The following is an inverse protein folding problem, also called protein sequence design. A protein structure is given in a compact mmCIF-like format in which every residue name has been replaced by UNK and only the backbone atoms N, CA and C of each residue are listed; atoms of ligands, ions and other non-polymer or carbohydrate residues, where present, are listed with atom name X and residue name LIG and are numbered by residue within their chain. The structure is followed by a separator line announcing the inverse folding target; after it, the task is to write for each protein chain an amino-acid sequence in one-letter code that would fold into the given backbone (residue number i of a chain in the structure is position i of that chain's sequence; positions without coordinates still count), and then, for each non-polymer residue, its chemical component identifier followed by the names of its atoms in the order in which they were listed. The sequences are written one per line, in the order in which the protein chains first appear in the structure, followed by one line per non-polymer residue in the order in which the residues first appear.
data_IF_608503465001
#
_entry.id   IF_608503465001
#
_cell.length_a   1.000
_cell.length_b   1.000
_cell.length_c   1.000
_cell.angle_alpha   90.00
_cell.angle_beta   90.00
_cell.angle_gamma   90.00
#
_symmetry.space_group_name_H-M   'P 1'
#
loop_
_entity.id
_entity.type
_entity.pdbx_description
1 polymer ?
#
# COMPACT_ATOMS: atom_id res chain seq x y z
N UNK A 1 -32.67 -6.07 8.30
CA UNK A 1 -31.73 -6.22 8.88
C UNK A 1 -30.43 -5.96 8.44
N UNK A 2 -29.20 -5.14 8.76
CA UNK A 2 -28.11 -5.44 8.40
C UNK A 2 -27.14 -6.61 8.61
N UNK A 3 -26.34 -7.13 7.71
CA UNK A 3 -25.29 -7.85 7.95
C UNK A 3 -24.83 -7.97 9.27
N UNK A 4 -25.23 -9.13 9.56
CA UNK A 4 -23.91 -8.89 11.40
C UNK A 4 -22.13 -9.61 11.21
N UNK A 5 -21.32 -8.60 11.49
CA UNK A 5 -19.89 -8.80 11.53
C UNK A 5 -19.22 -8.13 12.30
N UNK A 6 -17.70 -8.69 13.04
CA UNK A 6 -16.75 -8.14 13.37
C UNK A 6 -15.94 -7.80 12.49
N UNK A 7 -14.95 -7.09 13.16
CA UNK A 7 -14.03 -6.44 12.35
C UNK A 7 -12.31 -6.92 13.08
N UNK A 8 -11.44 -6.77 12.29
CA UNK A 8 -9.59 -6.92 12.67
C UNK A 8 -9.32 -5.92 11.64
N UNK A 9 -8.47 -5.14 12.15
CA UNK A 9 -7.48 -3.72 11.38
C UNK A 9 -6.20 -4.48 12.17
N UNK A 10 -5.30 -4.42 11.05
CA UNK A 10 -3.61 -5.02 11.20
C UNK A 10 -3.10 -3.48 11.03
N UNK A 11 -2.44 -2.98 11.96
CA UNK A 11 -1.75 -1.91 12.20
C UNK A 11 -0.07 -2.33 12.64
N UNK A 12 0.44 -3.16 12.40
CA UNK A 12 1.94 -3.58 12.60
C UNK A 12 2.61 -3.32 12.34
N UNK A 13 2.52 -3.00 10.55
CA UNK A 13 3.39 -2.28 9.88
C UNK A 13 5.18 -1.54 9.89
N UNK A 14 5.80 -1.75 9.66
CA UNK A 14 6.73 -0.66 9.96
C UNK A 14 6.60 0.29 8.37
N UNK A 15 7.09 1.54 8.63
CA UNK A 15 7.19 1.86 7.37
C UNK A 15 8.21 2.40 7.10
N UNK A 16 8.89 1.60 6.54
CA UNK A 16 10.91 2.03 6.15
C UNK A 16 10.89 3.00 5.15
N UNK A 17 9.68 3.14 3.73
CA UNK A 17 9.51 4.01 3.15
C UNK A 17 9.00 5.22 3.08
N UNK A 18 8.45 5.58 4.53
CA UNK A 18 8.12 6.56 4.85
C UNK A 18 9.45 7.57 6.08
N UNK A 19 10.26 7.29 5.58
CA UNK A 19 11.10 8.68 6.96
C UNK A 19 11.27 8.02 8.07
N UNK A 20 10.91 6.81 8.42
CA UNK A 20 10.82 6.04 9.53
C UNK A 20 9.40 6.43 10.55
N UNK A 21 8.97 6.74 9.92
CA UNK A 21 7.49 6.97 10.91
C UNK A 21 6.79 6.10 10.97
N UNK A 22 5.80 5.53 11.94
CA UNK A 22 4.65 4.71 11.75
C UNK A 22 4.17 4.67 11.11
N UNK A 23 3.71 3.78 10.47
CA UNK A 23 3.25 3.42 9.04
C UNK A 23 1.18 4.46 9.41
N UNK A 24 0.80 3.08 10.28
CA UNK A 24 -0.43 4.16 10.56
C UNK A 24 -1.00 5.24 11.09
N UNK A 25 0.26 6.30 11.82
CA UNK A 25 0.10 7.31 12.53
C UNK A 25 0.35 8.36 10.98
N UNK A 26 0.51 7.99 10.06
CA UNK A 26 0.67 8.86 8.66
C UNK A 26 -0.54 9.16 8.43
N UNK A 27 -0.50 11.14 8.05
CA UNK A 27 -1.95 11.99 8.06
C UNK A 27 -1.92 11.44 6.78
N UNK A 28 -3.18 11.42 6.24
CA UNK A 28 -4.05 11.19 4.97
C UNK A 28 -5.20 12.11 5.06
N UNK A 29 -5.72 13.35 4.41
CA UNK A 29 -6.90 14.06 4.77
C UNK A 29 -6.78 14.56 5.93
N UNK A 30 -5.40 15.76 6.55
CA UNK A 30 -5.42 15.69 7.79
C UNK A 30 -5.78 15.03 9.13
N UNK A 31 -5.86 13.58 8.72
CA UNK A 31 -6.17 12.54 10.00
C UNK A 31 -5.37 11.06 9.70
N UNK A 32 -4.96 10.69 10.90
CA UNK A 32 -4.39 9.62 10.74
C UNK A 32 -4.82 8.10 9.71
N UNK A 33 -4.23 7.66 9.10
CA UNK A 33 -4.49 6.58 8.35
C UNK A 33 -5.50 5.41 9.04
N UNK A 34 -4.93 4.89 10.39
CA UNK A 34 -5.35 4.23 11.05
C UNK A 34 -7.09 4.79 11.43
N UNK A 35 -7.06 6.02 11.81
CA UNK A 35 -8.46 6.43 12.04
C UNK A 35 -9.22 6.68 11.15
N UNK A 36 -9.17 6.69 9.98
CA UNK A 36 -9.73 5.82 8.04
C UNK A 36 -10.11 4.80 8.16
N UNK A 37 -9.19 3.69 8.84
CA UNK A 37 -9.79 2.28 7.90
C UNK A 37 -10.60 1.80 9.70
N UNK A 38 -10.28 2.75 10.66
CA UNK A 38 -11.40 2.03 11.78
C UNK A 38 -13.13 2.92 11.46
N UNK A 39 -12.88 3.81 10.75
CA UNK A 39 -14.27 4.21 10.52
C UNK A 39 -14.90 3.15 9.61
N UNK A 40 -14.45 2.66 8.19
CA UNK A 40 -14.19 1.60 7.53
C UNK A 40 -15.29 0.67 8.30
N UNK A 41 -15.06 0.41 9.63
CA UNK A 41 -15.32 -0.78 10.51
C UNK A 41 -16.37 -0.46 11.20
N UNK A 42 -17.15 1.07 10.92
CA UNK A 42 -19.05 1.00 11.33
C UNK A 42 -19.72 0.36 10.77
N UNK A 43 -20.34 -0.06 12.44
CA UNK A 43 -21.46 -1.11 12.24
C UNK A 43 -20.95 -2.89 12.45
N UNK A 44 -19.89 -2.93 12.46
CA UNK A 44 -19.35 -3.59 13.52
C UNK A 44 -19.90 -3.91 14.60
N UNK A 45 -20.11 -5.48 14.99
CA UNK A 45 -20.16 -5.71 16.41
C UNK A 45 -19.39 -5.47 17.57
N UNK A 46 -18.05 -5.75 17.20
CA UNK A 46 -17.06 -5.37 18.01
C UNK A 46 -15.88 -5.68 16.66
N UNK A 47 -15.24 -4.49 16.76
CA UNK A 47 -13.78 -3.89 16.41
C UNK A 47 -12.34 -4.21 17.25
N UNK A 48 -11.17 -5.21 16.20
CA UNK A 48 -10.11 -5.04 17.10
C UNK A 48 -9.01 -4.54 16.10
N UNK A 49 -8.73 -3.40 17.01
CA UNK A 49 -7.03 -3.15 16.21
C UNK A 49 -6.01 -3.80 16.48
N UNK A 50 -5.22 -4.78 15.85
CA UNK A 50 -3.65 -5.18 15.72
C UNK A 50 -2.91 -4.48 16.06
N UNK A 51 -2.44 -3.82 17.28
CA UNK A 51 -1.49 -2.94 16.97
C UNK A 51 -0.73 -2.85 18.38
N UNK A 52 0.67 -1.91 18.46
CA UNK A 52 1.07 -1.70 19.59
C UNK A 52 0.79 -0.21 20.23
N UNK A 53 0.94 -0.78 21.57
CA UNK A 53 -0.16 0.55 22.48
C UNK A 53 -0.31 1.85 22.07
N UNK A 54 0.45 2.22 21.64
CA UNK A 54 1.03 3.47 21.37
C UNK A 54 -0.11 3.77 20.33
N UNK A 55 -0.62 2.69 19.32
CA UNK A 55 -1.96 2.92 18.64
C UNK A 55 -3.63 3.05 19.06
N UNK A 56 -3.22 2.66 20.32
CA UNK A 56 -4.62 2.38 21.09
C UNK A 56 -5.45 3.74 20.75
N UNK A 57 -7.30 3.30 20.65
CA UNK A 57 -8.04 4.74 20.42
C UNK A 57 -8.99 4.21 21.12
N UNK A 58 -9.94 5.24 21.90
CA UNK A 58 -11.09 4.53 22.89
C UNK A 58 -11.86 4.21 22.34
N UNK A 59 -12.70 3.42 23.01
CA UNK A 59 -13.45 2.45 22.49
C UNK A 59 -13.12 1.01 21.64
N UNK A 60 -11.81 0.90 20.92
CA UNK A 60 -11.68 -0.12 20.16
C UNK A 60 -10.37 -0.95 21.48
N UNK A 61 -10.88 -2.11 21.12
CA UNK A 61 -10.40 -3.43 21.67
C UNK A 61 -8.78 -3.40 20.75
N UNK A 62 -7.81 -2.96 21.73
CA UNK A 62 -6.34 -2.75 20.91
C UNK A 62 -5.61 -4.44 21.27
N UNK A 63 -4.69 -4.77 20.40
CA UNK A 63 -4.03 -6.59 20.87
C UNK A 63 -3.27 -6.26 20.33
N UNK A 64 -1.95 -6.79 20.86
CA UNK A 64 -0.61 -7.54 19.61
C UNK A 64 -0.65 -8.87 19.65
N UNK A 65 0.24 -9.20 18.64
CA UNK A 65 0.93 -10.80 18.20
C UNK A 65 1.49 -10.62 19.74
N UNK A 66 1.62 -12.23 20.02
CA UNK A 66 2.21 -12.51 21.24
C UNK A 66 3.31 -13.85 20.70
N UNK A 67 4.88 -13.94 20.33
CA UNK A 67 5.59 -12.45 20.56
C UNK A 67 5.23 -11.56 19.31
N UNK A 68 5.87 -10.11 19.65
CA UNK A 68 5.64 -9.37 18.29
C UNK A 68 6.35 -9.60 16.99
N UNK A 69 6.29 -9.16 16.03
CA UNK A 69 7.15 -9.03 14.88
C UNK A 69 6.21 -10.79 13.97
N UNK A 70 5.22 -11.04 14.33
CA UNK A 70 5.16 -12.39 13.58
C UNK A 70 4.44 -12.31 12.29
N UNK A 71 4.11 -10.97 11.71
CA UNK A 71 3.61 -11.03 10.75
C UNK A 71 2.31 -10.69 10.30
N UNK A 72 1.28 -10.14 9.64
CA UNK A 72 0.20 -10.60 9.65
C UNK A 72 -0.61 -11.64 9.83
N UNK A 73 -0.42 -12.61 9.07
CA UNK A 73 -1.33 -13.99 9.57
C UNK A 73 -1.19 -13.97 11.56
N UNK A 74 -0.05 -14.20 11.75
CA UNK A 74 -0.12 -13.91 13.83
C UNK A 74 -1.04 -12.83 14.57
N UNK A 75 -0.68 -11.71 13.77
CA UNK A 75 -1.63 -10.54 13.90
C UNK A 75 -3.02 -10.70 13.73
N UNK A 76 -3.44 -11.63 12.88
CA UNK A 76 -4.88 -12.04 12.55
C UNK A 76 -5.25 -13.29 13.30
N UNK A 77 -4.50 -13.85 13.73
CA UNK A 77 -5.01 -15.05 14.85
C UNK A 77 -5.47 -14.07 16.07
N UNK A 78 -4.71 -13.51 16.36
CA UNK A 78 -4.57 -12.26 17.45
C UNK A 78 -5.95 -11.94 17.48
N UNK A 79 -6.07 -11.40 16.59
CA UNK A 79 -7.41 -10.18 16.09
C UNK A 79 -8.71 -11.20 16.69
N UNK A 80 -8.40 -12.25 15.72
CA UNK A 80 -9.72 -13.44 15.96
C UNK A 80 -9.77 -13.96 17.54
N UNK A 81 -8.37 -14.25 18.32
CA UNK A 81 -8.35 -14.13 19.60
C UNK A 81 -9.47 -13.25 20.27
N UNK A 82 -8.93 -12.16 20.31
CA UNK A 82 -9.17 -11.16 21.24
C UNK A 82 -10.81 -10.90 20.36
N UNK A 83 -11.52 -11.27 19.45
CA UNK A 83 -12.90 -11.28 19.16
C UNK A 83 -13.75 -12.48 20.02
N UNK A 84 -13.16 -13.19 20.62
CA UNK A 84 -13.59 -14.36 21.08
C UNK A 84 -14.82 -15.12 20.52
N UNK A 85 -14.74 -16.16 21.33
CA UNK A 85 -15.71 -17.31 20.88
C UNK A 85 -17.17 -17.00 20.24
N UNK A 86 -17.55 -16.10 21.24
CA UNK A 86 -19.26 -15.80 20.75
C UNK A 86 -19.18 -13.86 19.70
N UNK A 87 -18.36 -14.63 18.48
CA UNK A 87 -18.32 -13.43 17.39
C UNK A 87 -18.98 -13.57 16.25
N UNK A 88 -19.57 -12.51 15.68
CA UNK A 88 -20.30 -12.33 14.03
C UNK A 88 -19.84 -13.70 13.80
N UNK A 89 -20.51 -13.89 12.67
CA UNK A 89 -20.23 -15.24 11.79
C UNK A 89 -19.14 -14.26 10.39
N UNK A 90 -19.38 -13.25 10.04
CA UNK A 90 -18.13 -12.61 9.22
C UNK A 90 -17.47 -11.66 10.35
N UNK A 91 -15.79 -11.60 9.63
CA UNK A 91 -14.81 -11.04 10.07
C UNK A 91 -14.58 -10.07 8.51
N UNK A 92 -14.46 -8.51 8.68
CA UNK A 92 -14.28 -8.25 7.84
C UNK A 92 -12.25 -7.51 8.71
N UNK A 93 -11.51 -7.91 7.61
CA UNK A 93 -10.14 -7.86 7.87
C UNK A 93 -9.73 -6.13 6.76
N UNK A 94 -8.98 -5.69 7.66
CA UNK A 94 -8.57 -4.46 6.95
C UNK A 94 -7.14 -4.29 7.38
N UNK A 95 -6.14 -3.69 6.09
CA UNK A 95 -4.85 -3.53 6.75
C UNK A 95 -4.97 -2.18 6.89
N UNK A 96 -4.02 -1.67 7.60
CA UNK A 96 -3.81 -0.27 7.97
C UNK A 96 -3.78 1.19 7.59
N UNK A 97 -3.30 0.40 5.87
CA UNK A 97 -2.91 1.60 4.79
C UNK A 97 -3.69 1.70 3.49
N UNK A 98 -5.03 1.31 4.22
CA UNK A 98 -6.28 1.79 3.01
C UNK A 98 -7.50 2.76 3.34
N UNK A 99 -6.97 3.90 3.51
CA UNK A 99 -7.90 4.48 3.68
C UNK A 99 -9.25 4.96 3.14
N UNK A 100 -9.22 4.23 2.04
CA UNK A 100 -10.81 4.64 1.24
C UNK A 100 -11.54 3.20 1.27
N UNK A 101 -11.05 2.29 2.18
CA UNK A 101 -11.76 1.01 2.07
C UNK A 101 -13.10 0.98 2.66
N UNK A 102 -13.49 2.19 3.05
CA UNK A 102 -15.09 2.11 3.74
C UNK A 102 -16.17 2.63 2.19
N UNK A 103 -15.49 2.68 0.84
CA UNK A 103 -16.18 2.41 -0.27
C UNK A 103 -16.69 1.11 -0.54
N UNK A 104 -15.57 0.36 -0.19
CA UNK A 104 -16.10 -1.00 -0.74
C UNK A 104 -16.22 -1.95 0.36
N UNK A 105 -16.48 -1.53 1.06
CA UNK A 105 -16.94 -2.84 1.97
C UNK A 105 -18.23 -3.23 2.44
N UNK A 106 -19.31 -2.16 1.97
CA UNK A 106 -20.35 -2.73 1.85
C UNK A 106 -20.58 -3.69 0.87
N UNK A 107 -19.94 -3.53 -0.14
CA UNK A 107 -19.83 -4.59 -1.48
C UNK A 107 -19.25 -5.84 -1.49
N UNK A 108 -18.42 -5.48 -0.27
CA UNK A 108 -17.73 -7.04 0.11
C UNK A 108 -18.63 -7.81 0.92
N UNK A 109 -19.52 -7.06 1.99
CA UNK A 109 -20.24 -7.30 2.92
C UNK A 109 -21.63 -8.12 2.65
N UNK A 110 -21.55 -7.62 1.17
CA UNK A 110 -22.89 -8.13 0.26
C UNK A 110 -22.24 -9.69 -0.03
N UNK A 111 -21.16 -9.69 -1.20
CA UNK A 111 -20.61 -11.12 -1.61
C UNK A 111 -20.28 -11.75 -0.49
N UNK A 112 -19.84 -11.33 0.62
CA UNK A 112 -19.56 -12.29 1.55
C UNK A 112 -20.61 -13.29 2.22
N UNK A 113 -21.70 -12.32 2.17
CA UNK A 113 -23.27 -13.32 2.56
C UNK A 113 -23.41 -14.85 1.66
N UNK A 114 -23.07 -14.07 0.58
CA UNK A 114 -23.64 -15.13 -1.00
C UNK A 114 -22.04 -16.71 -0.87
N UNK A 115 -21.41 -15.92 -0.42
CA UNK A 115 -19.60 -17.28 -0.89
C UNK A 115 -19.62 -18.38 0.70
N UNK A 116 -19.12 -19.02 -0.07
CA UNK A 116 -18.76 -19.92 1.25
C UNK A 116 -17.64 -19.83 1.94
N UNK A 117 -16.65 -19.07 1.48
CA UNK A 117 -15.42 -18.21 3.04
C UNK A 117 -15.17 -17.18 2.84
N UNK A 118 -16.33 -16.37 2.16
CA UNK A 118 -16.04 -15.27 1.84
C UNK A 118 -15.78 -14.15 0.96
N UNK A 119 -15.33 -12.68 0.93
CA UNK A 119 -15.33 -12.20 -0.66
C UNK A 119 -13.73 -11.25 -0.04
N UNK A 120 -13.11 -10.89 -1.12
CA UNK A 120 -12.03 -10.30 -0.82
C UNK A 120 -12.02 -8.90 -2.42
N UNK A 121 -11.06 -8.54 -1.91
CA UNK A 121 -11.24 -6.95 -2.99
C UNK A 121 -10.46 -7.47 -3.98
N UNK A 122 -10.27 -7.32 -5.36
CA UNK A 122 -9.58 -7.46 -6.55
C UNK A 122 -9.38 -6.32 -7.30
N UNK A 123 -8.04 -5.79 -7.41
CA UNK A 123 -7.72 -4.46 -8.12
C UNK A 123 -8.31 -4.93 -9.51
N UNK A 124 -8.18 -3.88 -10.49
CA UNK A 124 -8.68 -4.36 -11.94
C UNK A 124 -7.84 -5.34 -13.04
N UNK A 125 -6.61 -5.59 -12.25
CA UNK A 125 -5.86 -6.63 -13.37
C UNK A 125 -5.98 -7.91 -12.48
N UNK A 126 -7.10 -8.07 -11.39
CA UNK A 126 -7.38 -9.23 -10.84
C UNK A 126 -6.40 -10.12 -9.46
N UNK A 127 -5.81 -8.93 -9.25
CA UNK A 127 -4.51 -9.00 -7.73
C UNK A 127 -5.58 -9.11 -6.72
N UNK A 128 -5.50 -10.13 -6.24
CA UNK A 128 -6.40 -10.71 -4.68
C UNK A 128 -5.45 -9.43 -3.73
N UNK A 129 -6.63 -8.71 -2.54
CA UNK A 129 -6.04 -7.78 -1.53
C UNK A 129 -6.41 -8.63 -0.72
N UNK A 130 -5.84 -9.53 -0.04
CA UNK A 130 -5.86 -10.41 1.54
C UNK A 130 -6.15 -9.78 2.31
N UNK A 131 -6.06 -8.43 2.86
CA UNK A 131 -6.28 -7.61 3.79
C UNK A 131 -7.08 -6.70 3.44
N UNK A 132 -8.38 -6.46 2.47
CA UNK A 132 -9.09 -5.91 2.32
C UNK A 132 -10.30 -7.11 1.64
N UNK A 133 -10.79 -7.71 2.96
CA UNK A 133 -11.55 -8.66 2.79
C UNK A 133 -12.17 -9.09 3.91
N UNK A 134 -13.27 -9.79 3.42
CA UNK A 134 -14.49 -10.62 4.57
C UNK A 134 -14.35 -11.68 4.49
N UNK A 135 -14.12 -12.05 5.31
CA UNK A 135 -13.78 -13.94 5.45
C UNK A 135 -15.49 -14.18 6.47
N UNK A 136 -15.77 -15.41 6.26
CA UNK A 136 -16.53 -16.47 7.65
C UNK A 136 -15.75 -16.70 8.39
N UNK A 137 -16.04 -16.48 9.58
CA UNK A 137 -15.38 -16.56 11.25
C UNK A 137 -15.08 -18.14 10.64
N UNK A 138 -16.18 -18.79 10.54
CA UNK A 138 -15.23 -20.56 10.61
C UNK A 138 -13.71 -20.42 9.82
N UNK A 139 -14.16 -20.27 8.52
CA UNK A 139 -13.09 -20.37 7.43
C UNK A 139 -11.56 -19.76 8.20
N UNK A 140 -11.62 -18.86 8.55
CA UNK A 140 -10.74 -18.13 9.10
C UNK A 140 -9.66 -18.97 10.50
N UNK A 141 -11.14 -19.30 11.17
CA UNK A 141 -10.20 -20.21 12.66
C UNK A 141 -10.16 -21.66 12.33
N UNK A 142 -10.64 -21.80 10.60
CA UNK A 142 -9.66 -23.40 10.36
C UNK A 142 -8.90 -23.28 9.67
N UNK A 143 -8.47 -22.20 9.00
CA UNK A 143 -7.44 -21.62 8.13
C UNK A 143 -6.36 -21.05 9.14
N UNK A 144 -5.90 -21.03 10.73
CA UNK A 144 -5.30 -20.63 11.71
C UNK A 144 -5.34 -22.04 12.21
N UNK A 145 -6.33 -23.26 12.37
CA UNK A 145 -6.11 -24.30 12.99
C UNK A 145 -5.20 -25.56 12.14
N UNK A 146 -5.01 -25.28 11.03
CA UNK A 146 -4.79 -25.76 9.80
C UNK A 146 -3.27 -25.72 10.09
N UNK A 147 -2.78 -24.57 10.67
CA UNK A 147 -1.44 -24.08 10.56
C UNK A 147 -0.99 -24.55 11.75
N UNK A 148 -1.44 -25.21 12.75
CA UNK A 148 -1.35 -25.04 14.32
C UNK A 148 -1.28 -24.18 15.20
N UNK A 149 -2.53 -23.51 14.88
CA UNK A 149 -2.95 -22.57 15.57
C UNK A 149 -2.14 -20.69 15.84
N UNK A 150 -2.59 -20.42 16.79
CA UNK A 150 -1.74 -18.79 16.60
C UNK A 150 -0.21 -19.09 16.54
N UNK A 151 -0.01 -19.58 17.20
CA UNK A 151 1.72 -20.51 17.39
C UNK A 151 2.42 -20.92 16.33
N UNK A 152 1.98 -21.18 15.61
CA UNK A 152 2.22 -21.90 13.87
C UNK A 152 1.74 -21.25 12.66
N UNK A 153 1.22 -20.04 13.41
CA UNK A 153 1.25 -19.24 11.94
C UNK A 153 2.39 -17.65 11.99
N UNK A 154 2.84 -18.47 12.74
CA UNK A 154 3.93 -17.18 12.49
C UNK A 154 4.95 -17.33 11.49
N UNK A 155 5.33 -15.87 10.91
CA UNK A 155 6.20 -15.56 9.80
C UNK A 155 5.48 -16.20 8.56
N UNK A 156 3.98 -16.75 9.22
CA UNK A 156 3.52 -16.91 7.65
C UNK A 156 2.71 -16.09 7.00
N UNK A 157 3.06 -15.99 5.47
CA UNK A 157 2.60 -14.99 4.55
C UNK A 157 1.04 -15.12 4.60
N UNK A 158 -0.13 -14.11 4.48
CA UNK A 158 -1.48 -14.55 4.78
C UNK A 158 -1.85 -15.06 3.71
N UNK A 159 -1.34 -14.68 2.60
CA UNK A 159 -1.60 -15.72 1.21
C UNK A 159 -1.62 -17.04 1.66
N UNK A 160 -0.49 -17.93 2.26
CA UNK A 160 -0.41 -18.98 2.69
C UNK A 160 -1.66 -19.34 3.37
N UNK A 161 -1.81 -19.01 4.62
CA UNK A 161 -2.75 -19.02 5.71
C UNK A 161 -3.86 -19.10 4.88
N UNK A 162 -4.53 -18.24 4.02
CA UNK A 162 -5.62 -18.28 3.27
C UNK A 162 -5.74 -19.24 1.99
N UNK A 163 -4.94 -20.20 1.68
CA UNK A 163 -4.74 -20.79 0.78
C UNK A 163 -5.73 -22.41 0.62
N UNK A 164 -6.10 -22.15 -0.57
CA UNK A 164 -7.93 -23.27 -0.26
C UNK A 164 -8.59 -23.02 0.31
N UNK A 165 -9.31 -20.93 0.44
CA UNK A 165 -10.11 -20.41 0.72
C UNK A 165 -11.17 -20.09 -0.91
N UNK A 166 -12.20 -20.70 -1.24
CA UNK A 166 -13.63 -20.81 -1.83
C UNK A 166 -13.55 -19.22 -1.92
N UNK A 167 -13.36 -17.89 -2.09
CA UNK A 167 -13.57 -16.74 -1.88
C UNK A 167 -14.12 -16.38 -2.90
N UNK A 168 -15.09 -15.37 -3.12
CA UNK A 168 -15.81 -14.55 -4.30
C UNK A 168 -14.62 -13.26 -4.09
N UNK A 169 -14.10 -12.78 -5.45
CA UNK A 169 -13.41 -11.48 -5.78
C UNK A 169 -14.30 -10.27 -5.95
N UNK A 170 -14.41 -9.37 -5.89
CA UNK A 170 -14.74 -8.27 -5.72
C UNK A 170 -14.00 -7.30 -6.22
N UNK A 171 -14.49 -6.69 -7.55
CA UNK A 171 -13.58 -5.78 -8.86
C UNK A 171 -13.56 -4.49 -7.87
N UNK A 172 -12.09 -3.75 -7.39
CA UNK A 172 -12.16 -2.17 -6.95
C UNK A 172 -12.78 -1.41 -8.10
N UNK A 173 -14.09 -0.83 -8.29
CA UNK A 173 -14.32 -0.13 -9.66
C UNK A 173 -14.20 1.71 -8.30
N UNK A 174 -14.52 1.38 -7.17
CA UNK A 174 -14.18 3.05 -6.53
C UNK A 174 -13.01 3.22 -5.79
N UNK A 175 -11.99 2.28 -5.78
CA UNK A 175 -10.56 2.59 -5.91
C UNK A 175 -10.58 2.82 -4.08
N UNK A 176 -11.20 2.30 -3.42
CA UNK A 176 -11.34 1.63 -2.40
C UNK A 176 -10.23 1.09 -1.74
N UNK A 177 -9.46 0.13 -2.89
CA UNK A 177 -8.08 -0.32 -2.25
C UNK A 177 -6.95 0.13 -2.50
N UNK A 178 -7.08 1.72 -3.12
CA UNK A 178 -5.82 2.33 -2.73
C UNK A 178 -5.03 2.35 -1.94
N UNK A 179 -3.55 2.03 -1.57
CA UNK A 179 -2.77 2.50 -0.53
C UNK A 179 -1.83 3.06 -0.43
N UNK A 180 -1.41 3.84 0.87
CA UNK A 180 -0.56 4.84 1.21
C UNK A 180 1.18 4.18 1.67
N UNK A 181 1.91 4.00 0.61
CA UNK A 181 3.26 3.09 0.49
C UNK A 181 4.30 4.48 0.46
N UNK A 182 4.18 5.50 -0.14
CA UNK A 182 4.50 5.93 -0.71
C UNK A 182 4.15 7.64 -0.30
N UNK A 183 4.93 8.79 0.05
CA UNK A 183 4.61 10.37 -0.22
C UNK A 183 3.37 10.39 -1.49
N UNK A 184 3.81 9.73 -2.58
CA UNK A 184 3.49 9.89 -3.24
C UNK A 184 1.72 9.58 -3.65
N UNK A 185 1.60 8.11 -2.78
CA UNK A 185 0.09 8.03 -2.40
C UNK A 185 -0.69 8.76 -1.67
N UNK A 186 0.11 9.61 -0.53
CA UNK A 186 -0.01 10.04 0.46
C UNK A 186 -0.94 11.16 -0.25
N UNK A 187 -0.28 11.95 -1.26
CA UNK A 187 -0.53 13.28 -1.92
C UNK A 187 -1.95 12.90 -2.87
N UNK A 188 -1.76 11.73 -3.34
CA UNK A 188 -3.11 11.47 -4.73
C UNK A 188 -3.91 11.02 -3.38
N UNK A 189 -4.24 10.38 -2.51
CA UNK A 189 -5.26 10.34 -1.42
C UNK A 189 -5.61 11.23 -0.70
N UNK A 190 -4.88 12.06 -0.56
CA UNK A 190 -5.65 13.80 0.29
C UNK A 190 -6.26 14.46 -0.98
N UNK A 191 -5.56 14.69 -1.93
CA UNK A 191 -6.32 15.26 -2.97
C UNK A 191 -7.47 14.22 -3.21
N UNK A 192 -7.70 12.94 -3.38
CA UNK A 192 -9.44 12.45 -3.05
C UNK A 192 -10.23 12.83 -2.03
N UNK A 193 -10.00 12.84 -0.46
CA UNK A 193 -10.23 13.00 0.30
C UNK A 193 -10.81 14.76 0.69
N UNK A 194 -9.58 15.02 0.45
CA UNK A 194 -9.74 16.65 0.14
C UNK A 194 -10.88 17.53 -0.77
N UNK A 195 -10.90 16.43 -1.85
CA UNK A 195 -12.54 16.62 -3.00
C UNK A 195 -13.41 16.41 -2.12
N UNK A 196 -13.55 15.42 -1.14
CA UNK A 196 -14.89 14.56 -1.02
C UNK A 196 -14.90 15.02 -0.34
N UNK A 197 -14.32 16.74 0.62
CA UNK A 197 -14.94 17.44 1.80
C UNK A 197 -16.55 18.74 0.96
N UNK A 198 -17.33 18.74 2.54
CA UNK A 198 -18.10 19.85 1.80
C UNK A 198 -17.44 20.94 1.78
N UNK A 199 -17.89 21.67 1.00
CA UNK A 199 -17.66 23.33 0.84
C UNK A 199 -18.33 23.87 1.92
N UNK A 200 -18.24 23.82 3.18
CA UNK A 200 -18.78 25.01 3.59
C UNK A 200 -19.35 26.55 3.47
N UNK A 201 -20.51 26.62 2.84
CA UNK A 201 -21.20 27.96 2.91
C UNK A 201 -20.23 28.60 1.62
N UNK A 202 -20.86 29.21 0.60
CA UNK A 202 -21.10 30.53 0.39
C UNK A 202 -22.04 30.62 -0.60
N UNK A 203 -23.34 31.26 -0.73
CA UNK A 203 -24.46 31.79 -1.20
C UNK A 203 -23.92 32.82 -2.13
N UNK A 204 -24.62 32.11 -3.50
CA UNK A 204 -24.63 33.54 -4.48
C UNK A 204 -24.89 33.30 -5.77
N UNK A 205 -26.35 33.54 -6.29
CA UNK A 205 -26.84 32.79 -7.25
C UNK A 205 -26.70 33.55 -8.43
N UNK A 206 -25.28 32.92 -9.40
CA UNK A 206 -24.71 33.09 -10.55
C UNK A 206 -25.20 32.36 -11.49
N UNK A 207 -25.77 32.38 -12.74
CA UNK A 207 -26.47 31.28 -13.56
C UNK A 207 -24.87 30.90 -14.68
N UNK A 208 -24.76 29.99 -15.01
CA UNK A 208 -23.75 29.48 -15.56
C UNK A 208 -24.70 28.98 -16.66
N UNK A 209 -24.49 28.99 -18.53
CA UNK A 209 -25.14 28.43 -19.27
C UNK A 209 -24.84 27.22 -19.73
N UNK A 210 -25.68 26.50 -20.26
CA UNK A 210 -25.63 25.06 -20.80
C UNK A 210 -24.41 24.91 -21.88
N UNK A 211 -23.31 23.96 -21.99
CA UNK A 211 -22.98 23.64 -22.94
C UNK A 211 -23.45 22.09 -23.78
N UNK A 212 -23.13 22.03 -24.73
CA UNK A 212 -23.98 21.13 -25.52
C UNK A 212 -23.40 19.69 -25.60
N UNK A 213 -24.08 18.93 -26.20
CA UNK A 213 -24.25 17.30 -26.36
C UNK A 213 -23.43 16.94 -27.60
N UNK A 214 -22.22 16.39 -27.29
CA UNK A 214 -21.68 16.00 -28.70
C UNK A 214 -20.46 14.65 -28.14
N UNK A 215 -21.45 13.78 -29.36
CA UNK A 215 -20.73 12.76 -29.94
C UNK A 215 -19.61 12.02 -29.60
N UNK A 216 -19.21 10.59 -29.42
CA UNK A 216 -18.89 9.28 -29.94
C UNK A 216 -17.47 9.59 -30.42
N UNK A 217 -16.32 9.34 -29.94
CA UNK A 217 -14.86 8.81 -30.60
C UNK A 217 -14.45 7.31 -29.97
N UNK A 218 -15.02 6.43 -30.72
CA UNK A 218 -14.47 5.37 -30.99
C UNK A 218 -12.88 5.52 -30.34
N UNK A 219 -12.59 5.06 -28.99
CA UNK A 219 -10.90 4.65 -28.66
C UNK A 219 -11.01 2.81 -29.33
N UNK A 220 -10.70 2.90 -30.67
CA UNK A 220 -10.04 1.51 -31.39
C UNK A 220 -9.02 1.02 -29.30
N UNK A 221 -9.63 -0.14 -29.21
CA UNK A 221 -8.98 -1.36 -28.04
C UNK A 221 -7.91 -1.21 -28.74
N UNK A 222 -6.96 -0.31 -28.31
CA UNK A 222 -5.13 -1.45 -28.09
C UNK A 222 -5.56 -2.20 -27.25
N UNK A 223 -4.88 -3.99 -27.47
CA UNK A 223 -4.98 -5.05 -27.00
C UNK A 223 -3.58 -4.24 -25.88
N UNK A 224 -4.11 -4.58 -24.83
CA UNK A 224 -3.45 -4.91 -23.53
C UNK A 224 -2.29 -5.53 -23.59
N UNK A 225 -1.10 -4.51 -23.62
CA UNK A 225 0.61 -5.63 -24.38
C UNK A 225 0.69 -6.36 -22.74
N UNK A 226 0.80 -7.64 -23.46
CA UNK A 226 0.98 -9.08 -22.54
C UNK A 226 2.04 -8.29 -22.90
N UNK A 227 3.21 -7.69 -22.04
CA UNK A 227 4.46 -6.98 -22.32
C UNK A 227 5.08 -6.95 -20.90
N UNK A 228 5.71 -8.28 -21.09
CA UNK A 228 6.27 -8.78 -19.03
C UNK A 228 7.08 -7.65 -19.05
N UNK A 229 7.86 -6.84 -19.37
CA UNK A 229 8.45 -5.53 -18.83
C UNK A 229 7.43 -4.83 -18.29
N UNK A 230 6.33 -5.06 -17.95
CA UNK A 230 5.11 -3.73 -17.17
C UNK A 230 4.90 -4.70 -15.92
N UNK A 231 4.67 -5.83 -15.42
CA UNK A 231 4.38 -6.91 -14.47
C UNK A 231 5.05 -5.74 -13.10
N UNK A 232 4.54 -6.12 -12.33
CA UNK A 232 4.83 -5.54 -10.56
C UNK A 232 6.50 -6.83 -10.40
N UNK A 233 7.48 -6.29 -10.49
CA UNK A 233 8.78 -7.26 -10.35
C UNK A 233 9.20 -7.93 -11.27
N UNK A 234 9.10 -6.76 -12.85
CA UNK A 234 10.01 -6.88 -13.48
C UNK A 234 11.76 -6.80 -12.89
N UNK A 235 12.01 -8.19 -12.64
CA UNK A 235 13.44 -8.01 -12.26
C UNK A 235 14.54 -6.95 -12.70
N UNK A 236 15.15 -6.28 -11.92
CA UNK A 236 15.23 -5.00 -12.26
C UNK A 236 16.92 -5.40 -11.75
N UNK A 237 17.01 -6.42 -10.98
CA UNK A 237 18.32 -6.69 -11.57
C UNK A 237 18.64 -7.57 -12.46
N UNK A 238 17.65 -8.14 -13.13
CA UNK A 238 17.94 -9.34 -13.71
C UNK A 238 18.01 -8.23 -15.62
N UNK A 239 17.67 -7.36 -15.82
CA UNK A 239 17.45 -6.08 -16.40
C UNK A 239 18.44 -5.59 -16.37
N UNK A 240 19.62 -4.99 -15.28
CA UNK A 240 20.39 -4.05 -15.04
C UNK A 240 21.11 -4.91 -15.87
N UNK A 241 21.85 -6.11 -15.32
CA UNK A 241 22.30 -7.12 -15.45
C UNK A 241 22.30 -7.65 -17.20
N UNK A 242 21.25 -8.06 -18.00
CA UNK A 242 21.28 -8.04 -19.01
C UNK A 242 21.28 -6.29 -20.24
N UNK A 243 21.35 -5.94 -19.18
CA UNK A 243 21.65 -4.36 -19.92
C UNK A 243 23.04 -3.70 -19.84
N UNK A 244 23.57 -4.06 -18.83
CA UNK A 244 24.97 -4.10 -18.89
C UNK A 244 25.98 -4.70 -19.84
N UNK A 245 25.17 -6.17 -20.00
CA UNK A 245 26.24 -7.17 -20.59
C UNK A 245 25.94 -6.71 -21.79
N UNK A 246 25.41 -6.17 -22.62
CA UNK A 246 24.10 -5.34 -23.96
C UNK A 246 25.50 -4.33 -23.64
N UNK A 247 25.39 -3.15 -23.35
CA UNK A 247 26.57 -2.47 -23.23
C UNK A 247 27.89 -2.27 -23.06
N UNK A 248 28.76 -3.65 -22.80
CA UNK A 248 29.87 -3.97 -21.89
C UNK A 248 30.30 -3.48 -21.08
N UNK A 249 29.33 -3.24 -20.26
CA UNK A 249 29.49 -2.64 -18.30
C UNK A 249 29.58 -4.11 -17.60
N UNK A 250 30.96 -4.35 -16.75
CA UNK A 250 30.92 -5.17 -16.01
C UNK A 250 29.69 -4.83 -14.81
N UNK A 251 28.42 -5.76 -15.12
CA UNK A 251 27.32 -5.61 -13.85
C UNK A 251 27.51 -5.77 -12.19
N UNK A 252 28.57 -6.58 -11.99
CA UNK A 252 29.26 -6.07 -10.66
C UNK A 252 29.23 -4.78 -9.76
N UNK A 253 29.61 -3.41 -11.23
CA UNK A 253 29.95 -1.86 -10.57
C UNK A 253 28.48 -1.36 -10.47
N UNK A 254 27.22 -2.19 -10.79
CA UNK A 254 26.01 -1.54 -10.65
C UNK A 254 25.26 -2.85 -9.55
N UNK A 255 25.27 -1.65 -8.08
CA UNK A 255 24.50 -1.99 -7.04
C UNK A 255 23.23 -0.98 -7.59
N UNK A 256 21.94 -2.12 -7.72
CA UNK A 256 21.03 -1.74 -8.03
C UNK A 256 20.04 -0.89 -7.12
N UNK A 257 20.49 -1.77 -5.63
CA UNK A 257 19.82 -0.64 -4.51
C UNK A 257 20.10 0.57 -4.44
N UNK A 258 21.66 0.78 -4.35
CA UNK A 258 21.91 1.53 -3.72
C UNK A 258 22.28 3.09 -4.99
N UNK A 259 22.31 2.61 -6.36
CA UNK A 259 21.34 3.71 -7.56
C UNK A 259 20.25 4.23 -7.04
N UNK A 260 19.19 3.48 -6.55
CA UNK A 260 17.80 3.74 -6.64
C UNK A 260 17.90 4.85 -5.47
N UNK A 261 18.82 4.44 -4.09
CA UNK A 261 18.85 5.10 -2.79
C UNK A 261 19.36 6.81 -3.10
N UNK A 262 20.04 6.62 -4.20
CA UNK A 262 20.61 8.02 -4.74
C UNK A 262 19.66 8.77 -5.51
N UNK A 263 19.57 8.37 -6.27
CA UNK A 263 18.07 8.74 -7.16
C UNK A 263 17.14 9.12 -6.32
N UNK A 264 16.42 8.48 -5.16
CA UNK A 264 15.50 8.71 -4.10
C UNK A 264 15.57 9.95 -3.29
N UNK A 265 16.99 9.96 -2.74
CA UNK A 265 17.57 11.00 -2.13
C UNK A 265 17.48 12.47 -3.15
N UNK A 266 17.86 12.28 -4.37
CA UNK A 266 18.17 13.54 -5.16
C UNK A 266 17.17 13.99 -5.32
N UNK A 267 15.62 12.94 -5.72
CA UNK A 267 14.09 13.52 -6.03
C UNK A 267 13.83 14.10 -4.38
N UNK A 268 13.89 13.95 -3.13
CA UNK A 268 13.74 14.42 -2.00
C UNK A 268 14.22 15.59 -1.93
N UNK A 269 15.85 15.82 -1.95
CA UNK A 269 16.37 17.42 -1.68
C UNK A 269 16.48 18.17 -2.93
N UNK A 270 16.68 17.69 -4.19
CA UNK A 270 16.69 18.49 -5.11
C UNK A 270 15.21 18.70 -5.96
N UNK A 271 14.50 17.84 -6.57
CA UNK A 271 13.38 17.65 -7.39
C UNK A 271 13.57 16.26 -8.01
N UNK A 272 12.13 15.98 -8.41
CA UNK A 272 11.45 14.30 -9.16
C UNK A 272 12.43 14.36 -10.34
N UNK A 273 12.37 15.49 -11.25
CA UNK A 273 12.98 15.67 -12.38
C UNK A 273 14.50 15.50 -12.44
N UNK A 274 15.34 15.74 -11.36
CA UNK A 274 16.16 15.71 -11.30
C UNK A 274 17.38 14.61 -10.93
N UNK A 275 16.15 13.45 -10.52
CA UNK A 275 16.92 12.09 -10.32
C UNK A 275 17.54 11.58 -11.49
N UNK A 276 16.70 11.35 -12.69
CA UNK A 276 17.14 10.72 -13.71
C UNK A 276 18.76 11.61 -14.77
N UNK A 277 18.33 12.97 -14.51
CA UNK A 277 19.66 13.63 -14.80
C UNK A 277 20.81 13.57 -14.35
N UNK A 278 20.51 13.57 -12.73
CA UNK A 278 21.72 13.24 -12.03
C UNK A 278 22.72 11.65 -11.88
N UNK A 279 21.53 11.03 -11.93
CA UNK A 279 22.32 9.54 -12.57
C UNK A 279 22.96 9.34 -13.79
N UNK A 280 22.41 10.30 -14.85
CA UNK A 280 22.84 10.34 -16.08
C UNK A 280 24.38 11.06 -16.05
N UNK A 281 24.51 12.10 -15.33
CA UNK A 281 26.05 12.60 -15.03
C UNK A 281 26.81 11.83 -14.24
N UNK A 282 26.11 10.87 -13.33
CA UNK A 282 27.32 10.14 -12.39
C UNK A 282 27.36 9.17 -13.62
N UNK A 283 27.13 8.51 -14.04
CA UNK A 283 27.49 7.37 -14.70
C UNK A 283 28.56 7.88 -16.10
N UNK A 284 28.48 9.47 -16.40
CA UNK A 284 29.55 9.80 -17.15
C UNK A 284 30.77 10.28 -16.40
N UNK A 285 30.64 10.54 -15.53
CA UNK A 285 31.72 10.78 -14.46
C UNK A 285 32.32 9.65 -14.25
N UNK A 286 31.50 8.00 -13.71
CA UNK A 286 32.07 7.17 -13.58
C UNK A 286 33.07 6.45 -14.99
N UNK A 287 32.74 6.73 -16.05
CA UNK A 287 33.24 6.10 -17.31
C UNK A 287 34.21 7.49 -17.46
N UNK A 288 34.43 8.52 -17.42
CA UNK A 288 35.46 9.84 -17.41
C UNK A 288 36.38 8.90 -15.92
N UNK A 289 36.34 8.35 -14.95
CA UNK A 289 37.29 8.10 -13.82
C UNK A 289 37.58 6.63 -14.19
N UNK A 290 37.00 5.76 -15.91
CA UNK A 290 37.65 4.55 -15.84
C UNK A 290 37.07 3.41 -15.05
N UNK A 291 35.92 3.37 -14.65
CA UNK A 291 35.00 2.55 -14.43
C UNK A 291 35.41 1.56 -13.36
N UNK A 292 35.46 1.63 -12.22
CA UNK A 292 35.77 1.01 -11.39
C UNK A 292 34.78 0.96 -9.84
N UNK A 293 35.03 -0.05 -9.26
CA UNK A 293 33.62 -0.11 -8.21
C UNK A 293 34.22 1.31 -7.18
N UNK A 294 35.12 1.49 -6.94
CA UNK A 294 35.95 2.84 -6.04
C UNK A 294 35.17 4.37 -6.80
N UNK A 295 35.31 4.07 -8.24
CA UNK A 295 34.69 5.56 -9.18
C UNK A 295 33.27 5.35 -8.85
N UNK A 296 32.76 4.43 -8.43
CA UNK A 296 31.07 4.09 -8.70
C UNK A 296 30.96 5.03 -7.32
N UNK A 297 31.17 4.15 -6.34
CA UNK A 297 31.05 4.58 -4.70
C UNK A 297 31.47 6.03 -4.63
N UNK A 298 32.57 6.43 -5.00
CA UNK A 298 32.98 8.10 -4.94
C UNK A 298 32.16 8.80 -5.50
N UNK A 299 32.02 8.42 -6.69
CA UNK A 299 30.30 9.38 -7.36
C UNK A 299 29.41 9.53 -7.00
N UNK A 300 28.89 8.40 -7.02
CA UNK A 300 27.40 8.16 -5.86
C UNK A 300 27.46 9.24 -4.70
N UNK A 301 28.66 9.15 -4.08
CA UNK A 301 28.79 9.64 -2.64
C UNK A 301 29.01 10.97 -2.91
N UNK A 302 29.02 11.95 -4.03
CA UNK A 302 29.53 12.96 -4.45
C UNK A 302 27.87 13.55 -4.47
N UNK A 303 27.38 12.60 -5.50
CA UNK A 303 25.68 13.12 -5.75
C UNK A 303 24.89 13.12 -4.54
N UNK A 304 24.80 12.20 -3.43
CA UNK A 304 24.37 12.81 -2.07
C UNK A 304 24.78 13.78 -1.27
N UNK A 305 26.03 13.82 -1.27
CA UNK A 305 26.87 14.83 -0.63
C UNK A 305 26.30 16.14 -1.69
N UNK A 306 26.10 16.78 -2.70
CA UNK A 306 25.24 17.55 -3.30
C UNK A 306 23.76 18.08 -3.23
N UNK A 307 23.31 17.20 -3.33
CA UNK A 307 21.75 16.92 -3.10
C UNK A 307 21.35 17.29 -1.59
N UNK A 308 22.12 17.02 -0.58
CA UNK A 308 21.98 17.19 0.17
C UNK A 308 22.29 18.95 1.00
N UNK A 309 23.17 18.85 0.49
CA UNK A 309 23.61 20.62 0.14
C UNK A 309 22.85 21.48 -0.62
N UNK A 310 21.63 20.85 -1.60
CA UNK A 310 20.74 21.86 -2.18
C UNK A 310 19.59 22.15 -1.54
N UNK A 311 19.17 20.55 -0.63
CA UNK A 311 18.38 21.00 0.32
C UNK A 311 18.52 22.13 1.41
N UNK A 312 19.86 22.57 2.07
CA UNK A 312 20.07 22.89 3.20
C UNK A 312 20.36 24.12 3.12
N UNK A 313 20.94 24.51 1.49
CA UNK A 313 21.15 25.77 1.62
C UNK A 313 19.91 26.80 0.27
N UNK A 314 19.35 26.10 -0.45
CA UNK A 314 18.24 26.56 -1.13
C UNK A 314 19.26 26.77 -2.74
N UNK A 315 18.84 27.24 -3.45
CA UNK A 315 19.55 27.67 -4.83
C UNK A 315 20.66 28.60 -4.96
N UNK A 316 21.78 28.38 -4.20
CA UNK A 316 22.87 29.36 -4.58
C UNK A 316 22.66 29.42 -6.40
N UNK A 317 22.96 30.32 -6.96
CA UNK A 317 23.18 30.34 -8.33
C UNK A 317 24.32 30.16 -8.90
#
# INVERSE_FOLDING_TARGET
MGTSFDAVVLAGGRARRLGGASKPEVAVGGRALVDHVLDATTGAGRTVLVAPDRLVRPGVVTVLEDPPDGGPAAGLAAGLTALGPDGAPLVLVLACDVPLASRVVPALLEAATKAPDGARLVDEDGRAQHLLAVYTRAALDQAVARHGGPTGVRGLPVRALLDGLRLTDVTDLEGGGLDADTWDDVRRLDAQLGAAAPVAGSDGPGQRPAAPAARGRHHEERPMSEDPRRAPGADLPVWTSALAVALGVDPSLVDVVDVLDVAGEVAHQVARPAAPLSLFVAGIAVGAAGGSPEAVADVLARVRAAAAAWGADGPTA
#
